data_IF_211874590354
#
_entry.id   IF_211874590354
#
_cell.length_a   1.000
_cell.length_b   1.000
_cell.length_c   1.000
_cell.angle_alpha   90.00
_cell.angle_beta   90.00
_cell.angle_gamma   90.00
#
_symmetry.space_group_name_H-M   'P 1'
#
loop_
_entity.id
_entity.type
_entity.pdbx_description
1 polymer ?
#
# COMPACT_ATOMS: atom_id res chain seq x y z
N UNK A 1 -2.09 -17.64 3.08
CA UNK A 1 -0.97 -17.99 3.53
C UNK A 1 0.36 -17.51 2.72
N UNK A 2 1.03 -16.40 3.64
CA UNK A 2 2.54 -15.92 3.33
C UNK A 2 3.44 -16.38 3.98
N UNK A 3 4.02 -16.83 3.20
CA UNK A 3 5.50 -17.67 3.85
C UNK A 3 6.55 -16.39 3.97
N UNK A 4 6.93 -16.76 4.82
CA UNK A 4 8.65 -15.54 4.76
C UNK A 4 9.45 -16.21 5.81
N UNK A 5 11.09 -16.68 4.96
CA UNK A 5 11.91 -16.89 6.21
C UNK A 5 13.19 -16.02 6.08
N UNK A 6 13.23 -15.80 7.55
CA UNK A 6 14.88 -15.10 7.62
C UNK A 6 14.32 -13.58 8.20
N UNK A 7 15.84 -12.93 7.93
CA UNK A 7 15.93 -11.41 8.60
C UNK A 7 14.56 -10.67 8.19
N UNK A 8 13.56 -11.04 8.00
CA UNK A 8 12.59 -10.04 7.82
C UNK A 8 11.77 -10.10 8.65
N UNK A 9 11.93 -11.07 9.98
CA UNK A 9 10.85 -10.84 11.20
C UNK A 9 10.84 -9.27 11.61
N UNK A 10 11.90 -8.58 12.21
CA UNK A 10 11.84 -7.34 12.30
C UNK A 10 10.96 -6.65 12.01
N UNK A 11 11.33 -6.07 10.75
CA UNK A 11 10.82 -5.21 9.69
C UNK A 11 8.85 -5.98 9.52
N UNK A 12 8.90 -6.59 9.68
CA UNK A 12 7.63 -7.67 9.57
C UNK A 12 6.94 -6.97 11.15
N UNK A 13 7.18 -7.51 11.93
CA UNK A 13 6.48 -6.48 13.53
C UNK A 13 5.58 -5.67 13.58
N UNK A 14 6.51 -4.55 12.43
CA UNK A 14 6.04 -3.04 12.63
C UNK A 14 4.81 -3.03 11.36
N UNK A 15 4.93 -3.83 10.44
CA UNK A 15 4.11 -4.10 9.37
C UNK A 15 2.34 -4.49 10.11
N UNK A 16 3.11 -5.59 10.50
CA UNK A 16 1.88 -6.74 11.09
C UNK A 16 1.46 -5.89 12.31
N UNK A 17 2.27 -5.23 13.70
CA UNK A 17 1.23 -4.43 14.51
C UNK A 17 0.61 -2.82 13.78
N UNK A 18 0.67 -2.70 12.55
CA UNK A 18 0.02 -1.56 11.91
C UNK A 18 -1.23 -2.27 11.38
N UNK A 19 -1.07 -2.98 11.13
CA UNK A 19 -2.51 -3.79 10.30
C UNK A 19 -3.34 -4.38 11.48
N UNK A 20 -2.87 -4.47 12.41
CA UNK A 20 -3.70 -5.51 13.93
C UNK A 20 -4.50 -4.09 13.89
N UNK A 21 -3.38 -2.82 14.36
CA UNK A 21 -4.04 -1.47 14.71
C UNK A 21 -5.05 -1.06 13.59
N UNK A 22 -5.20 -1.45 12.21
CA UNK A 22 -5.79 -1.36 11.04
C UNK A 22 -7.36 -2.25 11.34
N UNK A 23 -7.21 -3.53 12.48
CA UNK A 23 -8.18 -3.95 12.57
C UNK A 23 -8.30 -5.63 12.34
N UNK A 24 -6.80 -5.68 11.38
CA UNK A 24 -6.61 -6.94 11.36
C UNK A 24 -7.03 -7.97 12.53
N UNK A 25 -7.49 -9.49 12.36
CA UNK A 25 -6.78 -10.65 13.53
C UNK A 25 -5.69 -11.12 12.45
N UNK A 26 -4.47 -11.15 13.17
CA UNK A 26 -3.12 -11.49 12.89
C UNK A 26 -2.71 -12.77 13.63
N UNK A 27 -2.78 -13.79 13.22
CA UNK A 27 -1.88 -15.01 13.82
C UNK A 27 -0.62 -15.04 13.13
N UNK A 28 0.41 -15.37 13.85
CA UNK A 28 1.93 -15.49 13.34
C UNK A 28 2.19 -17.37 13.89
N UNK A 29 2.01 -18.07 12.44
CA UNK A 29 3.31 -19.27 13.09
C UNK A 29 4.72 -19.53 13.27
N UNK A 30 5.52 -20.49 12.83
CA UNK A 30 6.74 -21.01 12.69
C UNK A 30 7.46 -20.49 11.36
N UNK A 31 6.14 -21.11 10.42
CA UNK A 31 6.68 -20.49 8.73
C UNK A 31 5.67 -19.81 7.83
N UNK A 32 4.57 -19.81 8.43
CA UNK A 32 3.04 -18.44 8.01
C UNK A 32 2.59 -17.62 8.60
N UNK A 33 2.21 -16.76 8.34
CA UNK A 33 1.42 -15.81 8.82
C UNK A 33 0.03 -15.76 8.38
N UNK A 34 -1.22 -15.62 9.03
CA UNK A 34 -2.61 -15.43 8.50
C UNK A 34 -3.27 -14.00 9.04
N UNK A 35 -3.82 -13.55 7.77
CA UNK A 35 -4.44 -12.27 8.12
C UNK A 35 -6.09 -12.17 8.09
N UNK A 36 -6.76 -12.14 8.78
CA UNK A 36 -8.36 -11.58 8.60
C UNK A 36 -8.58 -10.84 9.10
N UNK A 37 -9.37 -9.98 7.82
CA UNK A 37 -10.35 -8.54 8.15
C UNK A 37 -11.67 -8.85 8.31
N UNK A 38 -12.09 -10.32 8.76
CA UNK A 38 -13.65 -10.89 8.86
C UNK A 38 -14.61 -9.89 7.93
N UNK A 39 -14.16 -9.56 6.87
CA UNK A 39 -15.22 -8.76 5.94
C UNK A 39 -14.93 -7.37 6.47
N UNK A 40 -14.63 -6.61 7.39
CA UNK A 40 -14.71 -5.54 7.72
C UNK A 40 -13.83 -4.55 7.04
N UNK A 41 -14.24 -3.16 6.65
CA UNK A 41 -13.02 -2.13 6.22
C UNK A 41 -12.12 -2.38 7.52
N UNK A 42 -10.85 -1.79 6.94
CA UNK A 42 -9.83 -1.32 7.39
C UNK A 42 -9.98 0.00 8.09
N UNK A 43 -9.48 0.30 9.63
CA UNK A 43 -9.26 1.90 10.39
C UNK A 43 -8.30 1.92 10.26
N UNK A 44 -8.42 3.59 9.05
CA UNK A 44 -6.96 4.60 9.17
C UNK A 44 -6.04 4.39 10.69
N UNK A 45 -4.50 4.31 9.98
CA UNK A 45 -3.28 3.96 11.05
C UNK A 45 -2.71 5.35 10.82
N UNK A 46 -1.83 5.77 11.55
CA UNK A 46 -1.14 6.60 11.83
C UNK A 46 0.35 5.86 12.04
N UNK A 47 1.46 5.95 11.23
CA UNK A 47 2.45 5.61 11.22
C UNK A 47 3.57 6.36 10.73
N UNK A 48 4.75 6.21 11.47
CA UNK A 48 5.94 7.37 11.28
C UNK A 48 7.09 6.17 10.49
N UNK A 49 7.63 6.75 9.64
CA UNK A 49 8.63 5.83 9.14
C UNK A 49 10.12 6.56 9.72
N UNK A 50 10.67 5.16 10.13
CA UNK A 50 12.47 5.44 10.87
C UNK A 50 12.99 4.10 10.30
N UNK A 51 14.56 4.92 10.95
CA UNK A 51 15.33 4.02 10.64
C UNK A 51 15.53 2.37 11.17
N UNK A 52 15.80 1.38 11.09
CA UNK A 52 15.21 0.12 11.75
C UNK A 52 16.08 0.06 13.51
N UNK A 53 14.64 -0.48 14.29
CA UNK A 53 13.78 -1.25 13.71
C UNK A 53 12.61 -0.56 14.07
N UNK A 54 11.97 0.35 13.74
CA UNK A 54 10.96 1.17 13.50
C UNK A 54 10.37 1.14 12.23
N UNK A 55 9.22 1.12 11.84
CA UNK A 55 8.57 0.79 10.66
C UNK A 55 9.65 1.60 9.21
N UNK A 56 9.35 0.57 8.81
CA UNK A 56 9.80 0.84 7.19
C UNK A 56 9.74 1.74 6.43
N UNK A 57 10.08 2.77 5.77
CA UNK A 57 9.94 3.35 4.99
C UNK A 57 9.86 3.14 3.70
N UNK A 58 9.59 1.94 3.13
CA UNK A 58 9.43 0.97 1.91
C UNK A 58 7.85 0.49 1.87
N UNK A 59 7.61 0.51 3.28
CA UNK A 59 6.13 0.26 3.45
C UNK A 59 5.30 1.87 3.42
N UNK A 60 5.72 2.36 3.67
CA UNK A 60 5.03 3.78 3.69
C UNK A 60 4.03 4.11 3.00
N UNK A 61 4.37 3.92 1.28
CA UNK A 61 2.96 4.09 0.21
C UNK A 61 1.80 3.18 0.38
N UNK A 62 2.44 1.63 0.33
CA UNK A 62 1.15 0.71 0.45
C UNK A 62 0.26 1.53 2.06
N UNK A 63 0.96 1.67 3.16
CA UNK A 63 -0.07 2.13 4.15
C UNK A 63 -0.87 3.60 3.64
N UNK A 64 0.43 4.21 2.48
CA UNK A 64 -0.87 5.28 2.25
C UNK A 64 -2.02 4.53 1.41
N UNK A 65 -2.08 3.81 0.72
CA UNK A 65 -2.80 3.01 -0.30
C UNK A 65 -3.90 2.62 0.63
N UNK A 66 -3.88 2.02 1.72
CA UNK A 66 -4.83 1.24 2.85
C UNK A 66 -5.63 2.57 3.21
N UNK A 67 -4.97 3.46 3.73
CA UNK A 67 -5.46 4.97 4.67
C UNK A 67 -6.54 6.07 3.46
N UNK A 68 -6.39 5.88 2.34
CA UNK A 68 -7.01 5.97 1.56
C UNK A 68 -8.61 5.73 1.27
N UNK A 69 -8.94 4.51 1.71
CA UNK A 69 -9.82 3.47 1.40
C UNK A 69 -9.76 3.04 3.12
N UNK A 70 -9.48 4.07 4.07
CA UNK A 70 -9.54 2.84 5.49
C UNK A 70 -10.78 4.06 5.91
N UNK A 71 -11.73 3.51 7.21
CA UNK A 71 -12.41 4.33 8.11
C UNK A 71 -11.70 5.37 8.92
N UNK A 72 -12.26 6.67 8.50
CA UNK A 72 -11.61 7.80 9.32
C UNK A 72 -10.47 8.08 8.84
N UNK A 73 -9.52 8.86 9.82
CA UNK A 73 -7.77 9.58 9.02
C UNK A 73 -7.21 9.11 9.90
N UNK A 74 -5.69 9.14 8.88
CA UNK A 74 -5.00 8.49 9.15
C UNK A 74 -3.39 9.50 8.78
N UNK A 75 -2.34 9.48 8.94
CA UNK A 75 -0.86 10.05 8.58
C UNK A 75 0.24 9.01 8.71
N UNK A 76 0.89 9.54 7.60
CA UNK A 76 2.07 9.03 6.92
C UNK A 76 3.43 10.14 7.48
N UNK A 77 4.25 9.80 8.61
CA UNK A 77 5.06 10.72 8.67
C UNK A 77 6.45 9.85 8.00
N UNK A 78 7.00 10.92 6.92
CA UNK A 78 8.48 10.07 6.30
C UNK A 78 9.60 10.82 6.59
N UNK A 79 10.38 10.22 7.62
CA UNK A 79 11.62 10.68 8.00
C UNK A 79 12.83 10.45 7.75
N UNK A 80 12.93 9.20 6.88
CA UNK A 80 14.16 8.45 6.04
C UNK A 80 14.47 8.85 5.00
N UNK A 81 13.61 9.22 4.18
CA UNK A 81 13.61 10.01 2.61
C UNK A 81 13.04 11.48 2.18
N UNK A 82 13.75 12.60 2.36
CA UNK A 82 12.86 13.55 1.90
C UNK A 82 12.13 13.80 0.26
N UNK A 83 10.35 13.97 0.31
CA UNK A 83 9.71 14.12 -1.36
C UNK A 83 9.50 12.68 -1.29
N UNK A 84 9.24 11.83 -0.62
CA UNK A 84 8.65 10.15 -1.06
C UNK A 84 7.53 10.18 -1.27
N UNK A 85 6.24 10.96 -1.46
CA UNK A 85 5.13 11.28 -1.45
C UNK A 85 4.87 10.88 -3.16
N UNK A 86 5.34 10.61 -4.07
CA UNK A 86 5.09 10.95 -5.60
C UNK A 86 3.91 10.10 -5.58
N UNK A 87 3.14 9.14 -5.13
CA UNK A 87 2.27 8.65 -5.52
C UNK A 87 1.06 9.15 -4.94
N UNK A 88 1.17 10.57 -4.14
CA UNK A 88 0.14 11.06 -3.54
C UNK A 88 -0.55 12.03 -4.31
N UNK A 89 -0.30 12.33 -5.63
CA UNK A 89 -0.51 13.21 -6.63
C UNK A 89 -1.81 12.22 -7.73
N UNK A 90 -1.10 10.54 -7.91
CA UNK A 90 -1.58 9.78 -8.76
C UNK A 90 -2.92 9.04 -7.90
N UNK A 91 -2.93 9.13 -6.65
CA UNK A 91 -3.61 8.39 -5.83
C UNK A 91 -5.41 9.49 -5.85
N UNK A 92 -5.02 11.16 -5.58
CA UNK A 92 -5.93 11.62 -5.98
C UNK A 92 -6.47 12.12 -7.07
N UNK A 93 -5.83 11.76 -8.22
CA UNK A 93 -6.42 11.25 -9.54
C UNK A 93 -7.86 10.07 -9.55
N UNK A 94 -7.45 9.23 -8.52
CA UNK A 94 -8.35 8.14 -8.06
C UNK A 94 -9.47 8.42 -7.60
N UNK A 95 -9.47 10.10 -6.91
CA UNK A 95 -10.24 10.41 -5.95
C UNK A 95 -10.24 10.13 -4.62
N UNK A 96 -8.58 10.27 -4.28
CA UNK A 96 -8.42 9.64 -3.00
C UNK A 96 -8.00 11.58 -2.12
N UNK A 97 -8.53 11.41 -0.72
CA UNK A 97 -8.62 12.70 -0.25
C UNK A 97 -7.00 12.77 1.00
N UNK A 98 -6.17 13.20 0.23
CA UNK A 98 -4.78 13.59 0.87
C UNK A 98 -4.47 14.59 1.08
N UNK A 99 -3.45 15.38 2.12
CA UNK A 99 -3.26 16.43 2.43
C UNK A 99 -2.11 16.42 2.93
N UNK A 100 -0.74 17.18 1.90
CA UNK A 100 0.57 16.84 2.23
C UNK A 100 0.97 18.20 3.22
N UNK A 101 2.00 17.90 4.38
CA UNK A 101 2.43 19.23 5.29
C UNK A 101 3.52 18.43 5.69
N UNK A 102 4.21 19.32 4.93
CA UNK A 102 5.59 18.85 4.80
C UNK A 102 6.18 17.37 4.39
N UNK A 103 6.62 17.11 5.94
CA UNK A 103 7.26 15.43 5.57
C UNK A 103 5.94 14.56 6.08
N UNK A 104 4.49 15.14 6.10
CA UNK A 104 3.78 14.33 6.60
C UNK A 104 2.54 14.65 5.48
N UNK A 105 2.04 12.94 4.87
CA UNK A 105 0.37 12.76 4.35
C UNK A 105 -0.58 12.25 5.12
N UNK A 106 -1.61 12.78 5.44
CA UNK A 106 -2.91 12.92 6.13
C UNK A 106 -3.47 12.50 5.21
N UNK A 107 -4.12 11.27 5.28
CA UNK A 107 -5.77 10.77 4.31
C UNK A 107 -6.70 10.79 5.42
N UNK A 108 -7.50 11.26 4.32
CA UNK A 108 -9.03 10.84 4.59
C UNK A 108 -9.82 9.94 4.28
N UNK A 109 -9.93 8.92 4.84
CA UNK A 109 -10.77 7.73 3.48
C UNK A 109 -11.92 7.65 3.14
N UNK A 110 -12.33 7.72 1.73
CA UNK A 110 -13.27 7.28 1.12
C UNK A 110 -13.67 6.14 0.71
N UNK A 111 -15.00 6.29 0.74
CA UNK A 111 -15.48 4.93 0.33
C UNK A 111 -15.63 4.03 -0.47
N UNK A 112 -14.82 4.53 -1.67
CA UNK A 112 -14.40 3.99 -2.87
C UNK A 112 -13.92 4.62 -3.69
N UNK A 113 -12.78 4.49 -4.78
CA UNK A 113 -11.81 5.38 -5.30
C UNK A 113 -12.07 4.89 -7.03
N UNK A 114 -11.77 5.71 -7.65
CA UNK A 114 -12.51 5.68 -9.42
C UNK A 114 -11.26 5.43 -10.30
N UNK A 115 -11.53 4.06 -11.06
CA UNK A 115 -10.41 3.98 -11.66
C UNK A 115 -9.98 4.89 -12.62
N UNK A 116 -8.54 5.05 -12.82
CA UNK A 116 -8.13 6.62 -13.61
C UNK A 116 -6.55 6.24 -14.44
N UNK A 117 -6.31 6.91 -15.38
CA UNK A 117 -4.51 7.00 -15.74
C UNK A 117 -3.78 6.96 -15.00
N UNK A 118 -3.24 6.62 -14.53
CA UNK A 118 -1.88 6.90 -13.56
C UNK A 118 -0.49 6.62 -13.95
N UNK A 119 0.34 7.09 -13.25
CA UNK A 119 1.76 6.89 -13.70
C UNK A 119 2.28 6.75 -12.93
N UNK A 120 3.51 5.41 -12.93
CA UNK A 120 4.29 4.48 -12.02
C UNK A 120 5.71 5.41 -12.23
N UNK A 121 6.03 6.22 -10.68
CA UNK A 121 7.39 6.98 -10.70
C UNK A 121 8.53 6.44 -9.79
N UNK A 122 8.00 5.47 -8.98
CA UNK A 122 9.15 4.70 -8.90
C UNK A 122 8.74 3.51 -8.16
N UNK A 123 9.47 2.63 -7.78
CA UNK A 123 9.08 1.11 -7.45
C UNK A 123 7.78 0.75 -6.02
N UNK A 124 8.07 1.65 -5.35
CA UNK A 124 7.54 1.69 -4.11
C UNK A 124 5.77 2.40 -4.04
N UNK A 125 5.73 3.43 -4.72
CA UNK A 125 4.75 4.40 -5.21
C UNK A 125 3.96 3.41 -6.35
N UNK A 126 4.40 2.83 -6.99
CA UNK A 126 3.64 2.50 -8.21
C UNK A 126 3.39 1.05 -7.54
N UNK A 127 3.95 0.00 -6.94
CA UNK A 127 2.71 -1.31 -6.12
C UNK A 127 1.89 -0.55 -5.17
N UNK A 128 2.23 1.06 -4.42
CA UNK A 128 1.06 0.75 -3.84
C UNK A 128 -0.27 1.20 -5.00
N UNK A 129 0.04 2.03 -6.02
CA UNK A 129 -1.01 2.17 -7.33
C UNK A 129 -1.97 1.29 -7.82
N UNK A 130 -0.68 0.12 -7.62
CA UNK A 130 -1.41 -1.14 -8.30
C UNK A 130 -2.53 -1.60 -7.19
N UNK A 131 -1.69 -1.58 -5.77
CA UNK A 131 -3.05 -2.01 -4.38
C UNK A 131 -4.10 -0.85 -4.72
N UNK A 132 -4.13 0.15 -4.74
CA UNK A 132 -5.13 1.42 -4.83
C UNK A 132 -6.46 0.62 -6.01
N UNK A 133 -5.58 0.85 -7.23
CA UNK A 133 -6.32 0.09 -8.15
C UNK A 133 -7.24 -0.95 -8.48
N UNK A 134 -6.69 -2.03 -7.44
CA UNK A 134 -7.30 -3.33 -7.03
C UNK A 134 -8.88 -3.01 -6.50
N UNK A 135 -9.13 -2.03 -6.02
CA UNK A 135 -9.99 -1.32 -4.76
C UNK A 135 -11.14 -0.37 -5.15
N UNK A 136 -10.37 0.15 -6.97
CA UNK A 136 -10.93 1.26 -7.23
C UNK A 136 -12.29 0.70 -8.23
N UNK A 137 -13.32 1.49 -8.48
CA UNK A 137 -13.95 0.94 -9.13
C UNK A 137 -13.79 1.82 -10.74
N UNK A 138 -14.14 0.37 -11.63
CA UNK A 138 -13.94 1.01 -13.06
C UNK A 138 -12.06 0.44 -13.07
N UNK A 139 -11.67 0.77 -14.13
CA UNK A 139 -10.86 0.50 -15.01
C UNK A 139 -9.14 1.59 -14.42
N UNK A 140 -8.54 1.14 -13.98
CA UNK A 140 -7.31 1.94 -13.42
C UNK A 140 -5.81 1.53 -14.57
N UNK A 141 -5.88 2.39 -15.55
CA UNK A 141 -4.44 2.28 -16.18
C UNK A 141 -3.24 2.65 -15.25
N UNK A 142 -2.28 1.81 -15.61
CA UNK A 142 -0.40 2.29 -15.04
C UNK A 142 0.35 1.88 -15.91
N UNK A 143 0.98 3.67 -16.57
CA UNK A 143 1.85 3.84 -16.77
C UNK A 143 3.07 3.39 -16.94
N UNK A 144 4.21 3.42 -17.40
CA UNK A 144 5.84 3.51 -17.00
C UNK A 144 5.96 2.30 -15.67
N UNK A 145 5.32 0.91 -16.10
CA UNK A 145 5.27 -0.65 -15.46
C UNK A 145 6.49 -0.64 -14.99
N UNK A 146 7.81 -0.41 -15.95
CA UNK A 146 9.27 -0.95 -15.97
C UNK A 146 9.63 -0.25 -14.61
N UNK A 147 9.09 0.58 -13.62
CA UNK A 147 9.18 1.06 -12.41
C UNK A 147 9.06 -0.24 -11.41
N UNK A 148 8.11 -0.66 -11.55
CA UNK A 148 7.29 -2.19 -10.83
C UNK A 148 8.73 -3.09 -11.24
N UNK A 149 8.64 -3.22 -12.72
CA UNK A 149 9.06 -4.81 -12.47
C UNK A 149 10.77 -4.75 -12.19
N UNK A 150 11.29 -3.55 -11.73
CA UNK A 150 12.61 -3.73 -11.03
C UNK A 150 12.62 -4.49 -9.78
N UNK A 151 11.47 -4.70 -9.29
CA UNK A 151 11.39 -5.43 -7.95
C UNK A 151 10.27 -6.71 -7.63
N UNK A 152 9.05 -6.46 -8.34
CA UNK A 152 8.19 -6.70 -8.28
C UNK A 152 8.27 -7.80 -9.83
N UNK A 153 8.81 -9.23 -9.44
CA UNK A 153 8.56 -10.16 -10.75
C UNK A 153 7.16 -10.83 -10.76
N UNK A 154 6.69 -10.36 -12.11
CA UNK A 154 5.21 -10.49 -12.14
C UNK A 154 4.06 -10.09 -11.72
N UNK A 155 4.18 -8.78 -11.21
CA UNK A 155 3.09 -8.73 -9.89
C UNK A 155 2.16 -8.89 -10.21
N UNK A 156 1.56 -9.03 -11.38
CA UNK A 156 -0.14 -9.08 -12.14
C UNK A 156 -0.24 -10.71 -12.56
N UNK A 157 0.21 -11.69 -12.47
CA UNK A 157 0.13 -12.64 -12.60
C UNK A 157 0.21 -13.34 -10.94
N UNK A 158 1.32 -13.07 -10.01
CA UNK A 158 0.72 -13.00 -8.91
C UNK A 158 -0.49 -12.86 -8.41
N UNK A 159 -0.85 -11.34 -8.08
CA UNK A 159 -2.05 -11.10 -7.87
C UNK A 159 -3.54 -11.73 -8.72
N UNK A 160 -2.82 -12.10 -10.06
CA UNK A 160 -4.18 -12.77 -9.99
C UNK A 160 -4.26 -14.11 -10.39
N UNK A 161 -3.36 -14.89 -9.17
CA UNK A 161 -3.98 -16.26 -8.60
C UNK A 161 -4.34 -16.12 -7.43
N UNK A 162 -4.12 -14.72 -6.80
CA UNK A 162 -5.06 -14.14 -5.55
C UNK A 162 -6.53 -13.71 -5.71
N UNK A 163 -7.29 -13.62 -7.14
CA UNK A 163 -8.41 -13.60 -7.77
C UNK A 163 -8.35 -12.14 -7.86
N UNK A 164 -7.41 -11.07 -8.09
CA UNK A 164 -7.07 -10.46 -8.76
C UNK A 164 -7.25 -10.06 -9.79
N UNK A 165 -8.29 -9.21 -10.87
CA UNK A 165 -8.40 -8.94 -12.08
C UNK A 165 -7.24 -7.85 -12.97
N UNK A 166 -6.62 -8.18 -13.07
CA UNK A 166 -5.24 -7.43 -13.37
C UNK A 166 -5.17 -8.27 -14.64
N UNK A 167 -4.22 -7.39 -15.66
CA UNK A 167 -3.65 -8.03 -17.16
C UNK A 167 -2.51 -7.13 -17.50
N UNK A 168 -1.92 -7.17 -17.93
CA UNK A 168 -0.29 -6.50 -18.68
C UNK A 168 -1.15 -6.32 -20.06
N UNK A 169 -1.01 -4.97 -20.52
CA UNK A 169 -1.36 -4.83 -22.15
C UNK A 169 -0.56 -4.23 -23.00
N UNK A 170 -0.07 -4.43 -24.14
CA UNK A 170 1.02 -3.39 -24.92
C UNK A 170 1.24 -1.99 -24.65
N UNK A 171 2.40 -1.37 -24.83
CA UNK A 171 2.17 -0.21 -24.49
C UNK A 171 2.13 1.19 -25.65
#
# INVERSE_FOLDING_TARGET
RLLSRGLGDVYKRQVLQALQEAGADITVGEDWIELDMHGKRAKAVSVQTAPYPAFPTDMQAQFTALNVVAEGAGTITETVFENRFMHVQEMQRMGAKITLKGNTAISTGVERLTGAPVMATDLRASASLVLAGLVADGETTIGRIYHIDRGYERIEEKLAQLGANIRRVPA
#
